data_IF_152646007216
#
_entry.id   IF_152646007216
#
_cell.length_a   1.000
_cell.length_b   1.000
_cell.length_c   1.000
_cell.angle_alpha   90.00
_cell.angle_beta   90.00
_cell.angle_gamma   90.00
#
_symmetry.space_group_name_H-M   'P 1'
#
loop_
_entity.id
_entity.type
_entity.pdbx_description
1 polymer ?
#
# COMPACT_ATOMS: atom_id res chain seq x y z
N UNK A 1 22.88 -2.98 -26.66
CA UNK A 1 23.37 -4.23 -25.75
C UNK A 1 23.55 -4.31 -24.28
N UNK A 2 22.08 -4.17 -23.93
CA UNK A 2 22.20 -3.66 -22.04
C UNK A 2 22.57 -4.71 -21.13
N UNK A 3 22.86 -5.00 -20.52
CA UNK A 3 23.52 -5.60 -19.45
C UNK A 3 22.90 -6.32 -18.89
N UNK A 4 22.54 -7.22 -18.64
CA UNK A 4 21.68 -8.27 -18.14
C UNK A 4 22.20 -7.95 -16.47
N UNK A 5 23.26 -8.07 -16.50
CA UNK A 5 23.86 -7.73 -14.85
C UNK A 5 23.18 -6.33 -14.15
N UNK A 6 22.82 -5.29 -14.51
CA UNK A 6 21.90 -4.67 -13.75
C UNK A 6 20.83 -4.26 -13.20
N UNK A 7 20.22 -5.42 -14.33
CA UNK A 7 18.43 -5.75 -13.52
C UNK A 7 18.76 -6.52 -12.41
N UNK A 8 19.42 -7.17 -11.99
CA UNK A 8 19.48 -7.60 -10.88
C UNK A 8 19.82 -6.81 -9.33
N UNK A 9 20.95 -5.83 -9.71
CA UNK A 9 21.33 -5.19 -8.97
C UNK A 9 20.09 -4.31 -8.20
N UNK A 10 18.76 -4.21 -9.46
CA UNK A 10 17.42 -3.35 -8.74
C UNK A 10 16.83 -4.37 -7.47
N UNK A 11 17.06 -5.68 -7.88
CA UNK A 11 16.03 -6.14 -6.43
C UNK A 11 17.64 -6.20 -5.18
N UNK A 12 18.48 -6.13 -5.21
CA UNK A 12 19.45 -6.35 -4.11
C UNK A 12 19.89 -4.67 -3.49
N UNK A 13 18.81 -4.02 -3.90
CA UNK A 13 19.26 -3.04 -3.14
C UNK A 13 17.77 -2.48 -1.73
N UNK A 14 17.79 -3.97 -1.29
CA UNK A 14 16.76 -3.72 0.26
C UNK A 14 18.67 -3.23 1.02
N UNK A 15 19.10 -2.06 1.29
CA UNK A 15 19.65 -1.70 2.07
C UNK A 15 19.49 -2.32 3.87
N UNK A 16 19.85 -3.15 4.10
CA UNK A 16 19.63 -3.54 5.41
C UNK A 16 20.72 -4.47 6.12
N UNK A 17 20.91 -3.29 7.29
CA UNK A 17 22.42 -3.76 7.66
C UNK A 17 22.02 -4.37 9.03
N UNK A 18 23.32 -5.44 8.77
CA UNK A 18 22.60 -6.31 9.71
C UNK A 18 22.35 -6.55 11.84
N UNK A 19 22.08 -5.23 11.99
CA UNK A 19 21.52 -5.10 12.85
C UNK A 19 19.99 -4.12 12.95
N UNK A 20 19.53 -4.34 11.90
CA UNK A 20 18.24 -3.98 11.69
C UNK A 20 17.17 -5.18 11.97
N UNK A 21 17.85 -6.19 11.37
CA UNK A 21 17.17 -7.94 11.43
C UNK A 21 17.00 -8.07 12.00
N UNK A 22 17.21 -7.97 13.84
CA UNK A 22 17.27 -8.26 14.61
C UNK A 22 15.98 -7.96 15.49
N UNK A 23 15.42 -6.27 14.84
CA UNK A 23 14.10 -5.97 15.37
C UNK A 23 12.92 -5.67 14.40
N UNK A 24 13.03 -6.27 13.27
CA UNK A 24 12.03 -6.18 12.35
C UNK A 24 11.39 -7.20 12.13
N UNK A 25 10.72 -7.66 13.38
CA UNK A 25 10.12 -9.04 13.68
C UNK A 25 8.65 -8.75 13.64
N UNK A 26 8.25 -8.45 12.71
CA UNK A 26 6.58 -7.73 12.63
C UNK A 26 5.88 -7.91 11.34
N UNK A 27 6.40 -8.77 10.33
CA UNK A 27 5.73 -9.17 9.24
C UNK A 27 4.48 -10.30 9.37
N UNK A 28 3.50 -9.82 9.64
CA UNK A 28 2.22 -10.98 9.54
C UNK A 28 1.64 -10.62 8.61
N UNK A 29 1.62 -11.45 7.62
CA UNK A 29 0.83 -11.62 6.50
C UNK A 29 1.42 -10.45 5.31
N UNK A 30 2.44 -10.37 5.08
CA UNK A 30 3.23 -9.34 4.33
C UNK A 30 2.65 -7.71 4.54
N UNK A 31 2.16 -7.65 5.51
CA UNK A 31 2.08 -6.26 6.37
C UNK A 31 3.26 -5.75 7.01
N UNK A 32 3.63 -4.41 5.91
CA UNK A 32 4.42 -3.99 6.93
C UNK A 32 3.97 -3.26 8.31
N UNK A 33 4.90 -3.02 9.06
CA UNK A 33 4.95 -2.58 10.48
C UNK A 33 4.52 -0.83 9.85
N UNK A 34 3.80 -0.02 11.29
CA UNK A 34 3.37 1.46 10.88
C UNK A 34 5.20 1.96 11.55
N UNK A 35 5.44 1.77 11.70
CA UNK A 35 7.34 2.36 12.25
C UNK A 35 8.28 1.81 11.35
N UNK A 36 8.35 1.03 10.18
CA UNK A 36 9.03 0.23 9.17
C UNK A 36 9.36 1.49 8.67
N UNK A 37 9.62 2.99 8.49
CA UNK A 37 10.54 3.96 8.30
C UNK A 37 10.95 4.68 8.92
N UNK A 38 11.25 4.51 10.34
CA UNK A 38 11.58 5.13 11.44
C UNK A 38 13.13 4.51 12.35
N UNK A 39 13.62 5.34 12.24
CA UNK A 39 15.14 4.88 12.72
C UNK A 39 14.97 3.91 14.28
N UNK A 40 15.40 2.89 14.28
CA UNK A 40 15.18 1.91 15.17
C UNK A 40 16.64 1.97 15.95
N UNK A 41 16.92 1.91 17.53
CA UNK A 41 17.94 1.61 18.39
C UNK A 41 18.05 0.35 18.36
N UNK A 42 19.87 0.33 17.98
CA UNK A 42 20.08 -1.71 17.89
C UNK A 42 20.21 -2.45 19.26
N UNK A 43 19.69 -1.55 20.70
CA UNK A 43 19.86 -2.04 21.50
C UNK A 43 18.85 -2.43 22.51
N UNK A 44 17.67 -2.18 21.84
CA UNK A 44 16.18 -1.87 22.61
C UNK A 44 15.54 -1.94 21.91
N UNK A 45 15.42 -2.17 20.29
CA UNK A 45 14.57 -2.36 19.38
C UNK A 45 13.01 -1.52 19.44
N UNK A 46 13.48 -0.04 19.89
CA UNK A 46 12.14 0.81 20.10
C UNK A 46 12.32 1.68 19.58
N UNK A 47 11.49 2.33 18.48
CA UNK A 47 11.52 3.05 17.40
C UNK A 47 11.60 4.65 17.95
N UNK A 48 12.89 5.59 17.15
CA UNK A 48 12.93 6.59 17.97
C UNK A 48 11.63 7.89 16.98
N UNK A 49 11.43 9.09 17.62
CA UNK A 49 10.95 9.86 17.91
C UNK A 49 11.19 10.98 17.83
N UNK A 50 12.02 11.90 17.09
CA UNK A 50 13.15 12.63 17.44
C UNK A 50 12.91 14.30 16.92
N UNK A 51 12.30 13.87 15.79
CA UNK A 51 11.66 15.21 14.99
C UNK A 51 10.15 15.03 14.29
N UNK A 52 9.44 16.34 13.93
CA UNK A 52 8.41 16.52 13.35
C UNK A 52 8.40 15.93 11.62
N UNK A 53 9.51 15.48 11.49
CA UNK A 53 9.58 14.73 10.00
C UNK A 53 9.08 13.05 10.40
N UNK A 54 9.32 12.99 11.72
CA UNK A 54 8.75 11.29 11.96
C UNK A 54 7.61 11.09 11.69
N UNK A 55 6.92 11.87 12.14
CA UNK A 55 5.07 11.74 12.32
C UNK A 55 4.86 11.43 10.36
N UNK A 56 5.91 12.44 9.45
CA UNK A 56 5.53 12.25 7.83
C UNK A 56 5.67 10.71 7.67
N UNK A 57 6.85 9.83 8.16
CA UNK A 57 7.52 8.74 8.13
C UNK A 57 6.25 7.53 8.47
N UNK A 58 6.05 8.27 9.78
CA UNK A 58 5.00 7.09 10.07
C UNK A 58 3.41 7.12 9.27
N UNK A 59 3.25 8.01 8.71
CA UNK A 59 2.19 8.63 7.96
C UNK A 59 1.99 7.71 6.94
N UNK A 60 3.43 7.64 5.75
CA UNK A 60 3.79 7.08 4.82
C UNK A 60 3.93 5.52 5.09
N UNK A 61 4.21 4.97 6.20
CA UNK A 61 4.19 3.76 6.90
C UNK A 61 3.00 3.02 6.50
N UNK A 62 1.71 4.33 6.97
CA UNK A 62 0.27 3.79 6.95
C UNK A 62 -0.32 3.65 5.45
N UNK A 63 0.17 4.56 5.18
CA UNK A 63 -0.60 4.63 3.62
C UNK A 63 -0.29 3.24 2.96
N UNK A 64 0.80 3.06 3.13
CA UNK A 64 1.83 1.68 2.48
C UNK A 64 0.96 0.36 3.09
N UNK A 65 0.24 0.23 4.12
CA UNK A 65 -0.43 -0.59 4.69
C UNK A 65 -1.60 -0.54 4.35
N UNK A 66 -2.16 0.21 3.78
CA UNK A 66 -3.37 0.58 3.37
C UNK A 66 -4.21 0.36 1.97
N UNK A 67 -2.27 0.61 1.30
CA UNK A 67 -2.55 -0.18 0.01
C UNK A 67 -2.55 -1.14 -0.69
N UNK A 68 -1.77 -1.73 0.40
CA UNK A 68 -1.29 -2.95 0.37
C UNK A 68 -2.79 -4.19 1.03
N UNK A 69 -3.73 -3.77 2.19
CA UNK A 69 -5.04 -4.17 2.00
C UNK A 69 -5.71 -3.62 0.94
N UNK A 70 -6.11 -2.59 0.19
CA UNK A 70 -6.70 -2.12 -0.66
C UNK A 70 -6.67 -3.19 -2.19
N UNK A 71 -5.54 -3.38 -2.39
CA UNK A 71 -5.17 -4.18 -3.48
C UNK A 71 -5.47 -5.35 -3.26
N UNK A 72 -5.44 -6.63 -1.65
CA UNK A 72 -6.24 -7.45 -1.28
C UNK A 72 -7.63 -7.68 -1.67
N UNK A 73 -8.26 -6.34 -0.85
CA UNK A 73 -9.65 -6.27 -1.16
C UNK A 73 -9.91 -5.99 -2.68
N UNK A 74 -9.25 -5.09 -3.47
CA UNK A 74 -9.33 -4.95 -4.95
C UNK A 74 -9.70 -6.52 -5.58
N UNK A 75 -8.88 -7.58 -5.48
CA UNK A 75 -8.83 -8.74 -6.14
C UNK A 75 -10.04 -9.47 -5.76
N UNK A 76 -10.48 -9.31 -4.19
CA UNK A 76 -11.44 -9.92 -3.88
C UNK A 76 -12.72 -9.57 -4.79
N UNK A 77 -13.08 -8.12 -4.94
CA UNK A 77 -13.92 -7.58 -5.68
C UNK A 77 -13.87 -8.06 -6.83
N UNK A 78 -13.07 -7.90 -7.60
CA UNK A 78 -12.89 -8.65 -9.38
C UNK A 78 -13.44 -10.09 -9.36
N UNK A 79 -13.27 -10.61 -8.72
CA UNK A 79 -13.33 -12.41 -8.38
C UNK A 79 -15.03 -12.50 -8.35
N UNK A 80 -15.93 -11.39 -7.32
CA UNK A 80 -16.91 -11.23 -6.84
C UNK A 80 -18.21 -10.75 -8.32
N UNK A 81 -17.25 -9.47 -8.36
CA UNK A 81 -18.21 -8.47 -9.72
C UNK A 81 -17.64 -10.06 -11.20
N UNK A 82 -16.89 -10.42 -11.16
CA UNK A 82 -16.88 -11.36 -12.40
C UNK A 82 -17.63 -12.79 -12.37
N UNK A 83 -18.12 -13.22 -11.28
CA UNK A 83 -19.03 -13.83 -10.81
C UNK A 83 -20.22 -14.07 -11.20
N UNK A 84 -20.94 -12.87 -10.61
CA UNK A 84 -22.20 -11.92 -10.61
C UNK A 84 -22.33 -11.71 -12.03
N UNK A 85 -21.27 -11.54 -12.59
CA UNK A 85 -21.57 -10.56 -13.99
C UNK A 85 -22.23 -12.21 -15.63
N UNK A 86 -21.46 -12.71 -14.73
CA UNK A 86 -21.36 -14.48 -15.41
C UNK A 86 -23.10 -15.04 -15.03
N UNK A 87 -23.22 -14.70 -13.90
CA UNK A 87 -24.55 -15.55 -13.62
C UNK A 87 -25.87 -14.67 -14.14
N UNK A 88 -25.45 -13.76 -13.69
CA UNK A 88 -26.86 -13.04 -14.85
C UNK A 88 -27.25 -13.11 -16.14
N UNK A 89 -27.58 -14.20 -16.19
CA UNK A 89 -27.91 -14.75 -17.64
C UNK A 89 -29.28 -14.26 -18.05
N UNK A 90 -29.61 -12.96 -18.39
CA UNK A 90 -31.01 -12.42 -19.12
C UNK A 90 -31.75 -11.70 -17.83
N UNK A 91 -31.40 -11.50 -16.67
CA UNK A 91 -32.43 -10.56 -15.76
C UNK A 91 -31.85 -9.22 -15.64
N UNK A 92 -32.83 -7.58 -16.50
CA UNK A 92 -32.50 -6.55 -16.38
C UNK A 92 -31.71 -6.04 -15.02
N UNK A 93 -32.46 -6.56 -14.08
CA UNK A 93 -31.83 -5.94 -12.86
C UNK A 93 -31.03 -6.32 -12.29
N UNK A 94 -29.87 -7.27 -12.64
CA UNK A 94 -28.62 -7.81 -12.59
C UNK A 94 -27.82 -6.81 -13.34
N UNK A 95 -28.35 -6.59 -14.48
CA UNK A 95 -27.34 -5.93 -15.03
C UNK A 95 -27.38 -4.35 -14.74
N UNK A 96 -28.65 -3.29 -14.22
CA UNK A 96 -27.98 -2.24 -13.83
C UNK A 96 -27.44 -2.08 -12.16
N UNK A 97 -27.42 -3.46 -11.54
CA UNK A 97 -26.28 -3.44 -10.45
C UNK A 97 -25.18 -3.38 -10.82
N UNK A 98 -24.68 -4.81 -11.74
CA UNK A 98 -23.58 -4.70 -12.01
C UNK A 98 -23.04 -3.28 -12.66
N UNK A 99 -23.70 -2.40 -13.43
CA UNK A 99 -23.12 -0.91 -13.64
C UNK A 99 -23.14 -0.13 -12.19
N UNK A 100 -23.93 -0.34 -11.05
CA UNK A 100 -23.52 0.32 -9.78
C UNK A 100 -22.75 -0.08 -9.56
N UNK A 101 -21.64 -1.48 -9.51
CA UNK A 101 -20.68 -2.10 -8.90
C UNK A 101 -19.94 -1.06 -9.86
N UNK A 102 -19.52 -1.06 -10.82
CA UNK A 102 -18.91 -0.62 -11.72
C UNK A 102 -18.50 1.00 -11.50
N UNK A 103 -19.85 1.76 -10.84
CA UNK A 103 -19.38 3.07 -10.56
C UNK A 103 -18.78 2.96 -8.97
N UNK A 104 -19.13 2.07 -8.42
CA UNK A 104 -18.83 2.30 -7.08
C UNK A 104 -16.82 2.00 -7.21
N UNK A 105 -16.49 1.21 -8.07
CA UNK A 105 -15.38 0.29 -7.98
C UNK A 105 -14.72 2.11 -8.94
N UNK A 106 -15.35 2.69 -9.80
CA UNK A 106 -14.42 4.27 -10.40
C UNK A 106 -14.45 4.98 -9.20
N UNK A 107 -15.64 5.15 -8.48
CA UNK A 107 -15.44 6.00 -7.21
C UNK A 107 -14.31 5.48 -6.16
N UNK A 108 -14.38 4.76 -6.13
CA UNK A 108 -12.67 4.06 -4.55
C UNK A 108 -11.62 4.75 -5.59
N UNK A 109 -11.61 4.43 -6.93
CA UNK A 109 -10.02 4.90 -7.70
C UNK A 109 -9.78 5.91 -7.74
N UNK A 110 -10.78 6.79 -8.16
CA UNK A 110 -10.97 8.48 -8.01
C UNK A 110 -10.60 9.07 -6.54
N UNK A 111 -11.45 8.90 -5.52
CA UNK A 111 -10.94 8.93 -3.99
C UNK A 111 -9.32 8.01 -3.87
N UNK A 112 -8.85 7.26 -4.17
CA UNK A 112 -7.50 7.22 -3.74
C UNK A 112 -6.54 7.41 -4.64
N UNK A 113 -6.90 8.48 -6.10
CA UNK A 113 -6.60 9.44 -6.32
C UNK A 113 -6.12 10.77 -6.13
N UNK A 114 -6.77 11.40 -5.74
CA UNK A 114 -7.41 11.87 -5.00
C UNK A 114 -6.71 12.77 -3.30
N UNK A 115 -6.38 11.13 -2.95
CA UNK A 115 -5.55 11.11 -1.19
C UNK A 115 -4.32 11.54 -1.76
N UNK A 116 -3.76 10.91 -2.80
CA UNK A 116 -2.25 10.65 -3.16
C UNK A 116 -2.06 12.15 -2.82
N UNK A 117 -2.58 13.16 -3.95
CA UNK A 117 -2.04 14.17 -4.33
C UNK A 117 -2.33 15.34 -2.94
N UNK A 118 -3.01 15.15 -2.28
CA UNK A 118 -3.29 15.85 -0.80
C UNK A 118 -2.30 15.61 0.30
N UNK A 119 -2.07 14.19 -0.33
CA UNK A 119 -0.82 14.04 1.22
C UNK A 119 0.30 14.27 0.75
N UNK A 120 0.71 14.16 -0.42
CA UNK A 120 1.53 14.53 -1.16
C UNK A 120 1.78 16.38 -1.00
N UNK A 121 0.43 17.30 -0.87
CA UNK A 121 0.91 18.58 -0.58
C UNK A 121 1.05 18.74 0.71
N UNK A 122 0.28 18.06 1.63
CA UNK A 122 1.04 18.54 3.32
C UNK A 122 2.42 17.93 3.25
N UNK A 123 2.89 16.83 2.65
CA UNK A 123 4.85 16.60 3.24
C UNK A 123 4.89 17.61 2.77
N UNK A 124 4.99 18.64 1.26
CA UNK A 124 5.55 19.46 0.45
C UNK A 124 5.56 21.18 1.51
N UNK A 125 4.35 20.85 2.04
CA UNK A 125 4.55 22.39 3.46
C UNK A 125 4.57 22.53 4.37
N UNK A 126 5.05 20.88 5.39
CA UNK A 126 5.87 21.32 6.33
C UNK A 126 7.24 20.78 6.01
N UNK A 127 7.78 20.47 5.38
CA UNK A 127 8.93 20.09 4.67
C UNK A 127 10.03 21.26 4.54
#
# INVERSE_FOLDING_TARGET
MINFLNIFNFFAASGETPAEVACQKGSFFAFPTWYKYLEVDTNYCNPKIDNINDIWLIMLAIVEILIRLGVILAIIFIIYGGVSLIMARGIPEKVNSARDMIIDAITGLVIGLVAITLISFLGKSFG
#
